data_IF_526703062252
#
_entry.id   IF_526703062252
#
_cell.length_a   1.000
_cell.length_b   1.000
_cell.length_c   1.000
_cell.angle_alpha   90.00
_cell.angle_beta   90.00
_cell.angle_gamma   90.00
#
_symmetry.space_group_name_H-M   'P 1'
#
loop_
_entity.id
_entity.type
_entity.pdbx_description
1 polymer ?
#
# COMPACT_ATOMS: atom_id res chain seq x y z
N UNK A 1 -26.60 -4.15 23.15
CA UNK A 1 -26.03 -4.40 21.85
C UNK A 1 -25.61 -3.08 21.36
N UNK A 2 -26.25 -2.29 21.46
CA UNK A 2 -25.92 -0.98 20.15
C UNK A 2 -24.47 -0.07 20.87
N UNK A 3 -24.47 -0.03 21.97
CA UNK A 3 -23.11 -0.04 23.15
C UNK A 3 -21.68 -0.64 22.92
N UNK A 4 -22.19 -1.97 22.29
CA UNK A 4 -20.80 -2.63 22.34
C UNK A 4 -20.42 -2.75 20.39
N UNK A 5 -21.48 -2.52 19.81
CA UNK A 5 -21.09 -2.17 18.45
C UNK A 5 -20.76 -0.73 18.01
N UNK A 6 -21.66 0.24 18.82
CA UNK A 6 -20.95 1.61 19.00
C UNK A 6 -19.24 1.96 19.12
N UNK A 7 -19.32 1.31 19.99
CA UNK A 7 -17.48 0.52 20.39
C UNK A 7 -16.98 -0.21 19.80
N UNK A 8 -17.08 -0.94 18.92
CA UNK A 8 -16.40 -1.28 17.80
C UNK A 8 -16.16 -0.20 16.42
N UNK A 9 -16.93 -0.22 15.90
CA UNK A 9 -16.87 1.21 15.01
C UNK A 9 -16.50 2.39 15.70
N UNK A 10 -16.31 2.65 16.96
CA UNK A 10 -15.12 3.56 17.04
C UNK A 10 -13.56 3.19 17.06
N UNK A 11 -13.63 2.28 17.60
CA UNK A 11 -12.03 1.58 17.18
C UNK A 11 -11.88 1.18 15.78
N UNK A 12 -12.74 0.92 14.65
CA UNK A 12 -12.64 0.69 13.82
C UNK A 12 -12.41 1.93 12.78
N UNK A 13 -12.83 2.70 13.43
CA UNK A 13 -12.43 4.49 12.69
C UNK A 13 -10.91 4.54 13.12
N UNK A 14 -11.03 4.66 14.97
CA UNK A 14 -9.70 4.85 15.10
C UNK A 14 -8.46 3.90 14.12
N UNK A 15 -8.62 2.70 14.44
CA UNK A 15 -7.25 1.98 14.04
C UNK A 15 -7.27 2.48 11.88
N UNK A 16 -8.64 2.79 11.56
CA UNK A 16 -8.37 3.29 10.37
C UNK A 16 -7.63 4.49 10.14
N UNK A 17 -7.75 5.94 11.21
CA UNK A 17 -6.80 6.90 11.02
C UNK A 17 -5.62 6.75 11.44
N UNK A 18 -5.31 5.76 12.11
CA UNK A 18 -4.09 5.48 12.74
C UNK A 18 -3.00 4.47 11.68
N UNK A 19 -3.56 4.08 10.78
CA UNK A 19 -3.17 2.68 9.45
C UNK A 19 -2.79 3.91 8.80
N UNK A 20 -3.64 5.01 8.25
CA UNK A 20 -3.66 6.13 7.19
C UNK A 20 -2.80 7.31 7.57
N UNK A 21 -1.86 7.75 8.64
CA UNK A 21 -1.38 8.47 9.65
C UNK A 21 0.04 8.62 8.80
N UNK A 22 0.54 7.43 8.93
CA UNK A 22 1.80 7.45 8.05
C UNK A 22 1.88 7.76 6.59
N UNK A 23 1.07 7.07 6.05
CA UNK A 23 0.92 7.59 4.58
C UNK A 23 0.35 9.46 3.98
N UNK A 24 -0.76 9.64 5.21
CA UNK A 24 -0.58 11.19 5.26
C UNK A 24 0.11 12.08 5.66
N UNK A 25 1.08 11.72 6.38
CA UNK A 25 2.24 12.36 6.92
C UNK A 25 3.30 12.46 5.56
N UNK A 26 3.65 11.29 4.93
CA UNK A 26 4.54 11.29 4.49
C UNK A 26 4.06 12.23 2.90
N UNK A 27 3.06 11.67 2.54
CA UNK A 27 2.58 12.73 1.54
C UNK A 27 2.44 14.37 1.69
N UNK A 28 2.05 14.77 3.11
CA UNK A 28 2.31 16.24 3.24
C UNK A 28 3.63 16.42 3.53
N UNK A 29 4.63 16.08 3.72
CA UNK A 29 6.05 16.32 4.04
C UNK A 29 6.65 16.53 2.67
N UNK A 30 6.59 14.86 1.65
CA UNK A 30 6.72 14.71 0.57
C UNK A 30 6.20 16.54 -0.55
N UNK A 31 5.35 16.81 -0.44
CA UNK A 31 4.39 17.66 -0.99
C UNK A 31 5.81 18.99 -0.44
N UNK A 32 5.57 19.18 1.00
CA UNK A 32 6.77 20.65 1.41
C UNK A 32 8.23 20.59 1.01
N UNK A 33 8.86 19.33 0.94
CA UNK A 33 9.91 19.01 0.43
C UNK A 33 9.96 19.39 -1.10
N UNK A 34 8.94 18.79 -1.74
CA UNK A 34 8.93 18.98 -2.99
C UNK A 34 8.93 20.57 -3.50
N UNK A 35 8.02 21.23 -2.99
CA UNK A 35 7.80 22.80 -3.29
C UNK A 35 8.74 23.42 -2.95
N UNK A 36 9.70 23.31 -1.52
CA UNK A 36 10.77 24.20 -1.20
C UNK A 36 12.11 23.79 -2.49
N UNK A 37 11.89 22.55 -3.02
CA UNK A 37 13.14 22.60 -4.21
C UNK A 37 12.90 22.69 -5.11
N UNK A 38 11.26 22.90 -5.97
CA UNK A 38 10.67 23.84 -6.39
C UNK A 38 11.55 25.19 -6.96
N UNK A 39 10.79 25.81 -5.60
CA UNK A 39 11.26 26.85 -4.64
C UNK A 39 12.97 27.21 -5.19
N UNK A 40 14.00 26.71 -4.77
CA UNK A 40 15.33 26.95 -4.78
C UNK A 40 15.85 26.17 -6.21
N UNK A 41 14.93 25.98 -7.15
CA UNK A 41 16.05 25.21 -8.38
C UNK A 41 16.98 24.05 -8.25
N UNK A 42 16.12 23.05 -7.20
CA UNK A 42 17.07 21.95 -7.26
C UNK A 42 15.90 20.47 -7.20
N UNK A 43 14.31 21.13 -7.78
CA UNK A 43 13.87 19.99 -8.24
C UNK A 43 14.32 18.56 -8.96
N UNK A 44 15.37 19.09 -9.60
CA UNK A 44 16.28 17.72 -10.25
C UNK A 44 16.95 16.67 -9.58
N UNK A 45 17.55 17.17 -8.49
CA UNK A 45 18.10 16.75 -7.91
C UNK A 45 17.29 15.49 -7.22
N UNK A 46 16.14 16.33 -6.50
CA UNK A 46 15.08 15.08 -5.94
C UNK A 46 14.67 14.16 -7.07
N UNK A 47 13.82 14.82 -8.13
CA UNK A 47 13.11 13.69 -9.03
C UNK A 47 14.34 12.38 -9.81
N UNK A 48 15.70 12.49 -9.56
CA UNK A 48 16.27 11.44 -9.37
C UNK A 48 16.22 10.75 -8.36
N UNK A 49 16.01 10.62 -7.57
CA UNK A 49 15.91 9.72 -6.55
C UNK A 49 14.81 8.71 -6.62
N UNK A 50 15.62 7.23 -6.71
CA UNK A 50 15.26 5.98 -6.75
C UNK A 50 14.97 4.82 -5.12
N UNK A 51 14.14 4.76 -5.26
CA UNK A 51 13.46 3.58 -3.38
C UNK A 51 14.40 2.60 -4.50
N UNK A 52 14.93 1.33 -3.28
CA UNK A 52 15.88 0.35 -3.76
C UNK A 52 15.07 -0.30 -2.06
N UNK A 53 14.84 -1.61 -2.31
CA UNK A 53 14.82 -2.48 -1.56
C UNK A 53 15.49 -3.90 -2.27
N UNK A 54 16.57 -3.79 -1.01
CA UNK A 54 17.87 -4.87 -1.31
C UNK A 54 17.75 -6.03 -0.26
N UNK A 55 18.27 -7.13 -1.03
CA UNK A 55 18.79 -8.09 0.44
C UNK A 55 20.14 -8.35 0.21
N UNK A 56 20.91 -8.30 2.08
CA UNK A 56 22.19 -8.73 1.40
C UNK A 56 22.72 -10.06 1.42
N UNK A 57 23.59 -10.64 0.44
CA UNK A 57 23.69 -11.85 -0.31
C UNK A 57 24.44 -12.41 1.18
N UNK A 58 25.12 -11.66 2.21
CA UNK A 58 25.83 -12.32 3.43
C UNK A 58 25.19 -11.42 4.58
N UNK A 59 24.75 -11.92 6.04
CA UNK A 59 25.05 -11.62 6.97
C UNK A 59 26.45 -11.35 8.01
N UNK A 60 27.12 -11.90 6.93
CA UNK A 60 28.85 -12.64 7.77
C UNK A 60 29.83 -11.50 7.37
N UNK A 61 29.11 -10.62 6.32
CA UNK A 61 30.41 -9.92 6.14
C UNK A 61 29.59 -8.48 5.32
N UNK A 62 30.18 -6.99 6.39
CA UNK A 62 29.47 -6.21 5.41
C UNK A 62 30.65 -4.77 4.85
N UNK A 63 30.91 -4.12 3.86
CA UNK A 63 31.57 -3.45 3.32
C UNK A 63 31.05 -1.70 3.48
N UNK A 64 30.09 -2.01 4.69
CA UNK A 64 29.34 -0.50 4.40
C UNK A 64 29.68 -0.17 6.27
N UNK A 65 29.66 1.36 6.82
CA UNK A 65 29.17 1.50 8.11
C UNK A 65 28.80 2.80 8.36
N UNK A 66 28.04 2.89 9.18
CA UNK A 66 28.07 4.09 9.72
C UNK A 66 28.14 4.74 11.02
N UNK A 67 28.73 6.17 11.35
CA UNK A 67 29.50 6.75 12.12
C UNK A 67 28.59 6.91 13.22
N UNK A 68 28.88 6.08 14.20
CA UNK A 68 27.94 6.53 15.34
C UNK A 68 28.10 7.53 16.51
N UNK A 69 27.54 8.79 16.39
CA UNK A 69 28.25 9.90 17.38
C UNK A 69 28.13 10.00 18.84
N UNK A 70 27.10 8.73 19.16
CA UNK A 70 26.72 8.57 20.76
C UNK A 70 28.01 7.99 21.06
N UNK A 71 28.66 6.79 20.47
CA UNK A 71 29.54 5.72 20.46
C UNK A 71 31.36 6.70 20.21
N UNK A 72 31.15 6.98 19.05
CA UNK A 72 32.48 7.92 18.13
C UNK A 72 33.27 6.47 17.38
N UNK A 73 32.17 5.36 17.07
CA UNK A 73 32.48 4.66 16.23
C UNK A 73 31.75 4.26 15.23
N UNK A 74 32.45 3.58 14.20
CA UNK A 74 31.93 2.96 13.11
C UNK A 74 30.93 2.01 13.40
N UNK A 75 29.67 1.09 12.95
CA UNK A 75 29.00 0.14 13.20
C UNK A 75 28.55 0.09 12.08
N UNK A 76 28.61 -1.36 11.83
CA UNK A 76 28.70 -1.90 10.30
C UNK A 76 27.14 -1.98 9.85
N UNK A 77 26.59 -1.84 9.40
CA UNK A 77 25.02 -1.92 8.01
C UNK A 77 25.38 -3.04 7.07
N UNK A 78 23.42 -2.91 7.22
CA UNK A 78 22.91 -3.70 5.85
C UNK A 78 21.83 -2.66 5.74
N UNK A 79 22.00 -2.20 4.18
CA UNK A 79 21.43 -2.00 3.36
C UNK A 79 19.90 -2.52 2.88
N UNK A 80 18.83 -2.42 3.84
CA UNK A 80 17.36 -2.78 3.34
C UNK A 80 16.82 -2.04 2.50
N UNK A 81 16.88 -0.64 2.95
CA UNK A 81 16.26 0.33 2.21
C UNK A 81 16.60 1.45 2.02
N UNK A 82 17.19 2.12 0.78
CA UNK A 82 17.77 3.02 0.27
C UNK A 82 17.49 3.89 -0.71
N UNK A 83 17.21 4.95 -0.89
CA UNK A 83 17.63 5.94 -1.75
C UNK A 83 18.78 6.29 -2.71
N UNK A 84 18.56 6.07 -3.83
CA UNK A 84 20.01 6.21 -4.98
C UNK A 84 19.29 7.40 -6.18
N UNK A 85 19.98 8.07 -6.15
CA UNK A 85 20.36 8.81 -7.66
C UNK A 85 21.38 8.36 -8.67
N UNK A 86 20.65 8.15 -9.51
CA UNK A 86 21.23 7.19 -10.83
C UNK A 86 20.39 8.10 -12.01
N UNK A 87 20.73 8.00 -12.80
CA UNK A 87 20.22 8.45 -14.52
C UNK A 87 20.14 7.44 -15.30
N UNK A 88 18.36 7.15 -14.62
CA UNK A 88 17.77 6.40 -15.70
C UNK A 88 17.05 7.54 -16.84
N UNK A 89 17.10 6.89 -17.72
CA UNK A 89 17.02 7.10 -19.53
C UNK A 89 15.96 6.39 -19.42
N UNK A 90 14.43 6.88 -18.83
CA UNK A 90 13.14 6.02 -19.14
C UNK A 90 12.81 5.91 -20.49
N UNK A 91 12.41 5.35 -21.48
CA UNK A 91 11.63 5.56 -22.13
C UNK A 91 9.74 5.96 -21.95
N UNK A 92 9.58 7.60 -22.98
CA UNK A 92 8.77 7.48 -22.67
C UNK A 92 7.22 7.21 -22.43
N UNK A 93 7.35 6.07 -23.17
CA UNK A 93 6.49 5.22 -22.56
C UNK A 93 5.95 4.73 -21.52
N UNK A 94 7.20 4.35 -20.62
CA UNK A 94 7.46 3.63 -19.43
C UNK A 94 6.66 4.48 -18.73
N UNK A 95 7.13 6.08 -18.85
CA UNK A 95 6.89 7.35 -17.67
C UNK A 95 5.18 6.79 -17.92
N UNK A 96 4.61 7.07 -19.26
CA UNK A 96 2.82 7.02 -19.60
C UNK A 96 2.41 6.26 -18.81
N UNK A 97 2.83 5.08 -19.26
CA UNK A 97 1.97 3.31 -18.03
C UNK A 97 2.22 3.87 -16.74
N UNK A 98 3.42 4.48 -15.96
CA UNK A 98 3.34 4.64 -14.87
C UNK A 98 2.72 5.87 -14.40
N UNK A 99 2.07 7.16 -15.50
CA UNK A 99 1.40 7.79 -14.68
C UNK A 99 0.23 7.64 -15.09
N UNK A 100 -0.52 6.63 -15.76
CA UNK A 100 -1.52 5.62 -15.83
C UNK A 100 -1.97 5.02 -14.92
N UNK A 101 -1.10 3.89 -14.38
CA UNK A 101 -1.13 3.36 -13.19
C UNK A 101 -1.23 4.01 -12.00
N UNK A 102 -0.92 5.32 -11.75
CA UNK A 102 -0.95 6.48 -10.32
C UNK A 102 -2.44 6.65 -10.60
N UNK A 103 -3.43 6.75 -11.95
CA UNK A 103 -4.28 7.23 -12.00
C UNK A 103 -5.50 6.12 -11.66
N UNK A 104 -5.07 4.80 -11.85
CA UNK A 104 -5.46 3.79 -11.14
C UNK A 104 -5.59 3.58 -9.88
N UNK A 105 -4.39 3.76 -9.34
CA UNK A 105 -4.60 4.00 -7.66
C UNK A 105 -5.16 4.72 -7.54
N UNK A 106 -5.34 6.02 -7.52
CA UNK A 106 -6.43 6.75 -7.02
C UNK A 106 -7.41 6.36 -7.13
N UNK A 107 -8.00 6.36 -8.29
CA UNK A 107 -9.32 5.88 -8.66
C UNK A 107 -10.45 4.81 -7.77
N UNK A 108 -8.84 4.28 -7.81
CA UNK A 108 -9.33 2.60 -7.34
C UNK A 108 -9.54 2.66 -5.47
N UNK A 109 -8.31 3.40 -5.31
CA UNK A 109 -8.13 3.70 -3.84
C UNK A 109 -9.28 4.48 -3.34
N UNK A 110 -9.76 5.47 -3.51
CA UNK A 110 -10.91 6.24 -3.25
C UNK A 110 -12.34 5.72 -3.24
N UNK A 111 -12.32 4.77 -4.35
CA UNK A 111 -13.46 3.70 -4.77
C UNK A 111 -13.80 2.46 -3.03
N UNK A 112 -12.29 2.39 -2.60
CA UNK A 112 -12.12 1.00 -1.77
C UNK A 112 -12.60 1.66 -0.67
N UNK A 113 -12.13 3.20 -0.22
CA UNK A 113 -12.51 3.85 0.80
C UNK A 113 -13.98 4.53 1.14
N UNK A 114 -14.77 4.86 -0.44
CA UNK A 114 -16.16 4.79 -0.18
C UNK A 114 -17.16 3.68 -0.04
N UNK A 115 -16.73 2.28 -0.37
CA UNK A 115 -17.16 1.33 0.15
C UNK A 115 -17.12 0.44 1.18
N UNK A 116 -16.12 1.32 1.81
CA UNK A 116 -15.42 0.78 2.77
C UNK A 116 -16.58 1.71 4.30
N UNK A 117 -16.46 3.38 3.83
CA UNK A 117 -17.25 3.85 4.65
C UNK A 117 -18.90 3.54 4.83
N UNK A 118 -19.44 3.07 3.37
CA UNK A 118 -20.74 2.65 3.21
C UNK A 118 -20.86 1.62 3.58
N UNK A 119 -20.01 0.40 3.91
CA UNK A 119 -20.55 -0.94 4.47
C UNK A 119 -20.26 -0.35 6.09
N UNK A 120 -19.27 0.27 6.58
CA UNK A 120 -19.44 0.64 8.59
C UNK A 120 -21.09 1.14 8.51
N UNK A 121 -20.96 2.12 7.68
CA UNK A 121 -22.53 2.66 7.52
C UNK A 121 -23.71 1.90 7.50
N UNK A 122 -23.74 0.80 7.02
CA UNK A 122 -24.69 0.21 7.12
C UNK A 122 -24.49 -0.68 8.39
N UNK A 123 -23.70 -1.44 8.85
CA UNK A 123 -23.25 -2.17 9.71
C UNK A 123 -23.81 -1.23 11.07
N UNK A 124 -23.43 -0.26 11.31
CA UNK A 124 -24.17 1.02 12.25
C UNK A 124 -25.38 1.42 12.52
N UNK A 125 -26.27 1.30 11.44
CA UNK A 125 -27.58 1.39 11.29
C UNK A 125 -28.23 0.02 11.37
N UNK A 126 -27.29 -1.00 11.76
CA UNK A 126 -28.21 -2.39 12.27
C UNK A 126 -28.29 -3.54 11.36
N UNK A 127 -28.71 -2.70 9.87
CA UNK A 127 -28.60 -3.40 8.52
C UNK A 127 -27.13 -4.41 8.10
N UNK A 128 -27.48 -5.16 8.83
CA UNK A 128 -26.05 -6.29 8.54
C UNK A 128 -25.74 -6.80 7.84
N UNK A 129 -26.62 -8.07 7.82
CA UNK A 129 -26.95 -9.30 7.01
C UNK A 129 -27.88 -8.70 5.60
N UNK A 130 -27.34 -8.22 4.56
CA UNK A 130 -27.90 -7.94 3.13
C UNK A 130 -27.29 -7.99 2.66
N UNK A 131 -27.98 -8.06 1.04
CA UNK A 131 -27.72 -8.22 -0.43
C UNK A 131 -26.79 -6.96 -0.88
N UNK A 132 -27.25 -6.10 -0.02
CA UNK A 132 -26.23 -4.50 -0.23
C UNK A 132 -25.00 -4.39 -0.08
N UNK A 133 -24.37 -5.15 1.68
CA UNK A 133 -23.24 -4.91 2.21
C UNK A 133 -22.74 -6.34 1.51
N UNK A 134 -22.91 -7.54 0.74
CA UNK A 134 -22.19 -8.27 0.44
C UNK A 134 -21.44 -7.76 -0.97
N UNK A 135 -22.57 -6.66 -2.29
CA UNK A 135 -22.07 -6.09 -3.10
C UNK A 135 -21.06 -5.03 -2.75
N UNK A 136 -21.10 -4.48 -1.80
CA UNK A 136 -20.26 -3.19 -1.50
C UNK A 136 -19.04 -4.37 -1.13
N UNK A 137 -19.18 -5.27 -0.31
CA UNK A 137 -17.64 -6.00 -0.19
C UNK A 137 -16.99 -6.29 -1.10
N UNK A 138 -17.63 -7.41 -2.17
CA UNK A 138 -17.46 -7.53 -3.43
C UNK A 138 -16.31 -6.38 -3.97
N UNK A 139 -17.47 -5.42 -4.39
CA UNK A 139 -16.81 -4.26 -4.58
C UNK A 139 -15.27 -3.35 -4.27
N UNK A 140 -15.23 -3.64 -2.84
CA UNK A 140 -14.16 -3.51 -1.82
C UNK A 140 -13.14 -4.32 -2.28
N UNK A 141 -13.38 -5.53 -2.18
CA UNK A 141 -12.47 -6.60 -2.38
C UNK A 141 -11.51 -6.28 -3.96
N UNK A 142 -12.84 -5.81 -5.21
CA UNK A 142 -12.06 -5.87 -6.25
C UNK A 142 -11.90 -4.75 -6.29
N UNK A 143 -12.03 -3.45 -5.48
CA UNK A 143 -11.05 -2.32 -5.71
C UNK A 143 -9.68 -2.65 -5.25
N UNK A 144 -9.40 -3.44 -4.02
CA UNK A 144 -8.65 -3.65 -3.23
C UNK A 144 -7.28 -4.56 -4.18
N UNK A 145 -7.83 -5.55 -4.89
CA UNK A 145 -7.14 -6.31 -5.73
C UNK A 145 -6.40 -5.72 -7.14
N UNK A 146 -7.45 -4.51 -7.66
CA UNK A 146 -6.60 -3.76 -9.25
C UNK A 146 -6.17 -2.74 -7.99
N UNK A 147 -6.04 -2.03 -7.26
CA UNK A 147 -4.93 -1.30 -6.47
C UNK A 147 -3.55 -2.04 -6.01
N UNK A 148 -3.73 -3.39 -5.68
CA UNK A 148 -2.41 -4.30 -5.53
C UNK A 148 -1.57 -5.16 -6.96
N UNK A 149 -2.52 -5.02 -7.92
CA UNK A 149 -1.82 -5.67 -9.16
C UNK A 149 -1.35 -4.18 -9.81
N UNK A 150 -2.16 -2.99 -9.75
CA UNK A 150 -1.08 -1.78 -10.55
C UNK A 150 -0.06 -1.21 -9.60
N UNK A 151 -0.12 -1.24 -8.42
CA UNK A 151 1.01 -0.95 -7.54
C UNK A 151 2.48 -2.43 -7.51
N UNK A 152 2.05 -3.36 -7.65
CA UNK A 152 2.88 -4.48 -8.15
C UNK A 152 3.32 -4.65 -9.83
N UNK A 153 2.73 -3.79 -10.50
CA UNK A 153 3.07 -3.47 -11.73
C UNK A 153 4.24 -2.57 -11.65
N UNK A 154 3.72 -1.62 -11.36
CA UNK A 154 4.73 -0.19 -11.23
C UNK A 154 5.95 -0.10 -9.73
N UNK A 155 5.67 -1.26 -9.05
CA UNK A 155 6.94 -1.36 -8.66
C UNK A 155 8.09 -2.66 -9.17
N UNK A 156 7.37 -3.75 -9.86
CA UNK A 156 8.16 -4.24 -10.67
C UNK A 156 8.76 -3.81 -11.94
N UNK A 157 8.39 -2.62 -12.75
CA UNK A 157 8.61 -1.69 -13.53
C UNK A 157 9.91 -1.19 -13.47
N UNK A 158 9.77 -0.45 -11.94
CA UNK A 158 10.53 0.56 -11.71
C UNK A 158 11.71 -0.44 -10.64
N UNK A 159 11.54 -1.53 -10.19
CA UNK A 159 12.95 -2.57 -9.76
C UNK A 159 13.61 -2.75 -10.88
N UNK A 160 13.44 -3.15 -12.28
CA UNK A 160 13.48 -4.01 -13.26
C UNK A 160 14.57 -2.81 -14.18
N UNK A 161 13.74 -1.61 -14.23
CA UNK A 161 14.42 -0.63 -14.81
C UNK A 161 15.60 -0.13 -14.10
N UNK A 162 16.21 -0.29 -12.60
CA UNK A 162 16.77 0.35 -11.95
C UNK A 162 17.94 -0.99 -11.92
N UNK A 163 17.50 -2.30 -12.14
CA UNK A 163 18.19 -3.28 -12.01
C UNK A 163 19.16 -3.34 -13.35
N UNK A 164 18.94 -2.56 -14.52
CA UNK A 164 19.72 -2.35 -15.79
C UNK A 164 20.62 -1.52 -15.82
N UNK A 165 20.34 -0.60 -14.76
CA UNK A 165 21.85 0.63 -14.82
C UNK A 165 22.67 0.43 -13.56
N UNK A 166 22.41 -0.16 -12.41
CA UNK A 166 22.87 -0.27 -11.29
C UNK A 166 22.71 -1.61 -10.29
N UNK A 167 24.05 -2.41 -9.99
CA UNK A 167 24.40 -3.18 -9.18
C UNK A 167 25.53 -3.01 -7.95
N UNK A 168 24.78 -3.46 -7.02
CA UNK A 168 25.53 -2.97 -5.69
C UNK A 168 26.03 -4.34 -5.37
N UNK A 169 27.45 -4.57 -5.45
CA UNK A 169 28.68 -5.43 -4.18
C UNK A 169 27.47 -5.78 -3.37
N UNK A 170 27.39 -7.47 -3.30
CA UNK A 170 27.43 -7.57 -1.90
C UNK A 170 25.31 -7.78 -1.46
N UNK A 171 24.41 -7.21 -2.49
CA UNK A 171 23.32 -6.80 -2.74
C UNK A 171 22.73 -7.19 -3.56
N UNK A 172 21.13 -7.84 -3.67
CA UNK A 172 20.32 -8.12 -4.58
C UNK A 172 19.17 -7.50 -4.38
N UNK A 173 17.98 -7.62 -5.44
CA UNK A 173 17.39 -6.70 -5.85
C UNK A 173 16.47 -7.72 -4.77
N UNK A 174 15.11 -6.61 -4.10
CA UNK A 174 14.23 -7.97 -3.45
C UNK A 174 12.82 -7.90 -3.91
N UNK A 175 12.89 -8.64 -4.90
CA UNK A 175 11.58 -9.07 -5.64
C UNK A 175 10.60 -9.28 -5.28
N UNK A 176 11.01 -9.62 -3.98
CA UNK A 176 9.36 -10.12 -2.80
C UNK A 176 9.09 -8.66 -2.24
N UNK A 177 9.57 -8.02 -2.27
CA UNK A 177 9.11 -6.51 -1.46
C UNK A 177 7.67 -5.71 -2.09
N UNK A 178 7.35 -6.42 -3.20
CA UNK A 178 5.96 -6.09 -3.55
C UNK A 178 4.66 -6.84 -3.11
N UNK A 179 5.03 -8.03 -3.04
CA UNK A 179 4.21 -8.88 -1.87
C UNK A 179 3.78 -8.42 -0.06
N UNK A 180 4.69 -7.27 -0.03
CA UNK A 180 4.11 -6.59 1.48
C UNK A 180 3.28 -6.21 1.49
N UNK A 181 2.67 -5.37 0.75
CA UNK A 181 1.54 -4.64 0.67
C UNK A 181 0.21 -5.38 0.97
N UNK A 182 -0.51 -4.85 1.78
CA UNK A 182 -1.68 -5.33 2.79
C UNK A 182 -2.67 -5.02 2.37
N UNK A 183 -2.80 -4.65 0.82
CA UNK A 183 -4.33 -4.70 -0.05
C UNK A 183 -4.19 -6.22 -0.91
N UNK A 184 -3.63 -6.70 -0.77
CA UNK A 184 -3.53 -8.05 -1.52
C UNK A 184 -4.31 -8.90 0.08
N UNK A 185 -4.08 -8.68 1.42
CA UNK A 185 -4.58 -9.75 2.04
C UNK A 185 -5.91 -8.95 2.42
N UNK A 186 -6.37 -8.04 2.62
CA UNK A 186 -7.00 -7.37 2.69
C UNK A 186 -8.26 -7.46 1.53
N UNK A 187 -7.71 -7.19 0.10
CA UNK A 187 -9.30 -7.84 -0.58
C UNK A 187 -9.37 -9.11 -0.75
N UNK A 188 -8.72 -10.28 -1.23
CA UNK A 188 -9.15 -11.16 -0.24
C UNK A 188 -9.77 -11.31 0.59
N UNK A 189 -9.55 -11.05 1.69
CA UNK A 189 -10.30 -11.21 3.26
C UNK A 189 -11.83 -10.58 3.03
N UNK A 190 -11.70 -9.22 2.25
CA UNK A 190 -13.25 -8.81 1.88
C UNK A 190 -13.94 -9.24 1.23
N UNK A 191 -13.21 -10.61 -0.18
CA UNK A 191 -14.03 -11.71 -0.63
C UNK A 191 -14.87 -12.72 0.67
N UNK A 192 -13.90 -13.42 0.97
CA UNK A 192 -14.17 -14.02 1.88
C UNK A 192 -15.46 -13.79 3.29
N UNK A 193 -15.35 -12.53 3.32
CA UNK A 193 -16.32 -11.93 4.41
C UNK A 193 -17.65 -11.80 3.67
N UNK A 194 -17.14 -11.19 1.69
CA UNK A 194 -18.37 -10.61 1.39
C UNK A 194 -19.09 -12.47 1.11
N UNK A 195 -18.83 -14.02 0.61
CA UNK A 195 -19.20 -15.17 0.60
C UNK A 195 -20.05 -15.19 1.87
N UNK A 196 -19.22 -15.28 3.22
CA UNK A 196 -19.53 -15.83 4.46
C UNK A 196 -20.84 -14.95 4.79
N UNK A 197 -21.48 -13.75 4.69
CA UNK A 197 -22.49 -13.00 4.06
C UNK A 197 -23.65 -13.63 2.95
N UNK A 198 -23.28 -13.72 1.99
CA UNK A 198 -23.96 -14.30 1.46
C UNK A 198 -24.50 -15.97 1.65
N UNK A 199 -23.60 -16.73 1.85
CA UNK A 199 -23.69 -17.73 2.64
C UNK A 199 -25.01 -17.55 3.90
N UNK A 200 -25.00 -16.96 4.78
CA UNK A 200 -25.83 -16.56 5.47
C UNK A 200 -27.05 -16.21 5.45
N UNK A 201 -26.70 -15.29 4.35
CA UNK A 201 -28.14 -15.07 3.64
C UNK A 201 -29.27 -15.85 3.01
N UNK A 202 -28.60 -16.67 1.98
CA UNK A 202 -29.09 -17.83 2.33
C UNK A 202 -30.01 -18.70 2.66
N UNK A 203 -29.47 -18.99 4.07
CA UNK A 203 -29.43 -20.15 5.16
C UNK A 203 -30.90 -19.43 5.51
N UNK A 204 -30.67 -17.89 5.95
CA UNK A 204 -31.73 -17.35 6.37
C UNK A 204 -33.06 -17.52 5.50
N UNK A 205 -33.21 -17.34 4.35
CA UNK A 205 -34.05 -17.47 3.19
C UNK A 205 -34.45 -18.41 2.85
N UNK A 206 -33.85 -19.40 2.87
CA UNK A 206 -34.24 -20.82 3.06
C UNK A 206 -35.29 -21.38 4.40
N UNK A 207 -34.80 -21.04 5.67
CA UNK A 207 -35.10 -20.83 6.91
C UNK A 207 -36.84 -19.88 6.34
N UNK A 208 -36.61 -18.97 6.21
CA UNK A 208 -38.16 -18.23 5.94
C UNK A 208 -38.99 -18.65 5.51
N UNK A 209 -38.48 -19.72 4.17
CA UNK A 209 -38.99 -19.90 3.03
C UNK A 209 -39.78 -21.61 3.67
N UNK A 210 -39.63 -22.36 4.55
CA UNK A 210 -39.93 -23.83 5.20
C UNK A 210 -41.28 -23.25 6.16
N UNK A 211 -41.01 -22.32 6.90
CA UNK A 211 -41.98 -21.88 7.60
C UNK A 211 -43.42 -21.08 7.25
#
# INVERSE_FOLDING_TARGET
MKKKLNLLCAMIFAVLLLSLSENIYSMVWGAIEGGKAGMENKAGEINNLHPLMLLPDNLSSTSDSIYNEMTGKNVPIWQIQSMVTVDTDAPGWLALINTLLSFILIIFGIKAVLQFIKFIRNINRSDIFCWANVKLLRKLGTSLLITFAATLTSTYMHTWQLSQVLKIPGYSYNWLNPFSHSSLLLGVLAFVIAEVFAIGLKMKEEQDLTI
#
